data_IF_942746004971
#
_entry.id   IF_942746004971
#
_cell.length_a   1.000
_cell.length_b   1.000
_cell.length_c   1.000
_cell.angle_alpha   90.00
_cell.angle_beta   90.00
_cell.angle_gamma   90.00
#
_symmetry.space_group_name_H-M   'P 1'
#
loop_
_entity.id
_entity.type
_entity.pdbx_description
1 polymer ?
#
# COMPACT_ATOMS: atom_id res chain seq x y z
N UNK A 1 1.20 -29.36 32.49
CA UNK A 1 0.37 -27.96 31.90
C UNK A 1 0.27 -27.29 30.71
N UNK A 2 1.46 -26.67 30.77
CA UNK A 2 1.73 -26.01 29.12
C UNK A 2 1.19 -26.87 27.66
N UNK A 3 1.63 -28.28 27.79
CA UNK A 3 0.68 -29.45 26.87
C UNK A 3 -0.45 -29.24 26.84
N UNK A 4 -1.19 -29.40 28.03
CA UNK A 4 -2.85 -29.76 28.04
C UNK A 4 -3.01 -28.13 27.24
N UNK A 5 -2.64 -27.17 28.09
CA UNK A 5 -3.23 -25.62 27.57
C UNK A 5 -2.74 -25.29 26.13
N UNK A 6 -2.16 -25.42 25.61
CA UNK A 6 -1.47 -25.79 24.41
C UNK A 6 -2.70 -26.71 22.87
N UNK A 7 -2.99 -28.24 23.53
CA UNK A 7 -3.71 -28.46 22.75
C UNK A 7 -5.20 -27.75 23.18
N UNK A 8 -5.61 -27.73 24.61
CA UNK A 8 -6.67 -26.62 24.75
C UNK A 8 -6.60 -25.51 23.35
N UNK A 9 -6.14 -24.66 23.91
CA UNK A 9 -6.03 -23.26 22.49
C UNK A 9 -5.88 -24.12 21.55
N UNK A 10 -5.49 -24.94 20.77
CA UNK A 10 -4.86 -25.18 19.10
C UNK A 10 -6.84 -25.70 19.33
N UNK A 11 -7.41 -26.67 19.85
CA UNK A 11 -8.46 -27.22 19.46
C UNK A 11 -9.40 -26.20 19.71
N UNK A 12 -9.78 -24.95 20.29
CA UNK A 12 -10.22 -23.76 20.28
C UNK A 12 -10.38 -23.02 19.20
N UNK A 13 -9.32 -22.92 18.66
CA UNK A 13 -8.86 -22.07 17.46
C UNK A 13 -9.06 -23.07 16.22
N UNK A 14 -9.60 -24.17 16.05
CA UNK A 14 -9.72 -25.07 14.94
C UNK A 14 -11.28 -24.99 14.62
N UNK A 15 -12.17 -24.35 15.26
CA UNK A 15 -13.51 -24.14 14.27
C UNK A 15 -13.25 -22.84 13.89
N UNK A 16 -12.55 -21.69 14.39
CA UNK A 16 -12.76 -20.64 13.90
C UNK A 16 -11.04 -20.93 12.46
N UNK A 17 -10.66 -21.01 12.61
CA UNK A 17 -9.12 -21.42 12.02
C UNK A 17 -10.02 -22.33 10.70
N UNK A 18 -10.90 -22.87 10.72
CA UNK A 18 -11.63 -23.71 9.60
C UNK A 18 -12.53 -23.25 8.97
N UNK A 19 -13.31 -21.70 9.35
CA UNK A 19 -13.92 -21.29 8.97
C UNK A 19 -13.24 -20.05 7.95
N UNK A 20 -12.17 -19.83 8.53
CA UNK A 20 -11.14 -18.34 7.73
C UNK A 20 -10.73 -19.26 6.47
N UNK A 21 -10.30 -20.28 6.52
CA UNK A 21 -9.82 -21.33 5.65
C UNK A 21 -10.19 -21.41 4.16
N UNK A 22 -11.25 -21.91 5.27
CA UNK A 22 -12.61 -22.43 3.78
C UNK A 22 -12.86 -21.23 3.14
N UNK A 23 -13.59 -20.38 4.00
CA UNK A 23 -13.79 -18.87 3.54
C UNK A 23 -12.95 -18.32 2.67
N UNK A 24 -11.51 -18.32 2.73
CA UNK A 24 -10.94 -17.70 1.89
C UNK A 24 -10.44 -18.93 0.78
N UNK A 25 -9.88 -20.02 1.01
CA UNK A 25 -9.93 -21.26 -0.11
C UNK A 25 -10.78 -21.35 -1.17
N UNK A 26 -12.05 -21.38 -0.84
CA UNK A 26 -13.25 -21.70 -1.66
C UNK A 26 -13.46 -21.55 -2.87
N UNK A 27 -13.01 -19.30 -2.51
CA UNK A 27 -13.09 -18.54 -3.84
C UNK A 27 -11.95 -18.37 -4.36
N UNK A 28 -10.68 -18.45 -4.12
CA UNK A 28 -9.22 -18.97 -4.76
C UNK A 28 -9.18 -20.08 -5.45
N UNK A 29 -9.96 -21.38 -4.75
CA UNK A 29 -10.54 -22.64 -5.97
C UNK A 29 -11.66 -22.75 -6.68
N UNK A 30 -12.19 -21.91 -7.06
CA UNK A 30 -13.39 -21.66 -8.19
C UNK A 30 -12.70 -20.60 -8.80
N UNK A 31 -12.34 -19.73 -8.66
CA UNK A 31 -11.09 -19.25 -9.53
C UNK A 31 -9.86 -19.84 -10.35
N UNK A 32 -9.01 -20.67 -9.45
CA UNK A 32 -8.24 -21.43 -10.06
C UNK A 32 -8.85 -23.00 -11.31
N UNK A 33 -9.98 -22.47 -10.68
CA UNK A 33 -11.27 -23.85 -11.83
C UNK A 33 -11.03 -23.53 -12.97
N UNK A 34 -11.66 -21.93 -12.57
CA UNK A 34 -11.99 -21.04 -13.82
C UNK A 34 -11.15 -20.77 -14.99
N UNK A 35 -9.23 -20.49 -14.20
CA UNK A 35 -8.13 -20.63 -14.85
C UNK A 35 -7.83 -20.95 -16.22
N UNK A 36 -8.37 -22.72 -15.80
CA UNK A 36 -8.04 -24.04 -16.68
C UNK A 36 -9.57 -23.86 -17.63
N UNK A 37 -10.55 -22.98 -17.55
CA UNK A 37 -11.44 -23.10 -18.67
C UNK A 37 -11.23 -22.57 -20.05
N UNK A 38 -12.03 -23.07 -20.72
CA UNK A 38 -12.29 -22.85 -21.91
C UNK A 38 -12.61 -20.75 -22.06
N UNK A 39 -12.12 -20.43 -22.91
CA UNK A 39 -12.77 -19.11 -23.07
C UNK A 39 -13.97 -18.55 -23.21
N UNK A 40 -14.90 -17.66 -22.46
CA UNK A 40 -16.20 -17.36 -22.51
C UNK A 40 -17.02 -18.29 -22.63
N UNK A 41 -17.10 -19.51 -21.69
CA UNK A 41 -17.97 -20.89 -21.49
C UNK A 41 -17.90 -20.40 -19.95
N UNK A 42 -18.78 -20.39 -19.01
CA UNK A 42 -19.29 -20.51 -17.44
C UNK A 42 -19.81 -21.71 -17.69
N UNK A 43 -19.25 -22.96 -17.92
CA UNK A 43 -19.90 -24.43 -17.65
C UNK A 43 -18.82 -24.83 -17.12
N UNK A 44 -19.28 -25.53 -15.91
CA UNK A 44 -17.78 -26.36 -14.91
C UNK A 44 -17.70 -27.44 -15.58
N UNK A 45 -17.99 -28.22 -16.66
CA UNK A 45 -18.40 -29.58 -16.79
C UNK A 45 -17.10 -29.09 -17.80
N UNK A 46 -16.63 -28.91 -18.66
CA UNK A 46 -15.43 -28.73 -19.94
C UNK A 46 -14.29 -29.36 -19.52
N UNK A 47 -13.67 -30.26 -20.23
CA UNK A 47 -12.47 -30.49 -20.26
C UNK A 47 -11.03 -29.01 -20.01
N UNK A 48 -10.36 -29.48 -19.00
CA UNK A 48 -9.05 -28.06 -18.92
C UNK A 48 -8.65 -28.38 -19.63
N UNK A 49 -8.68 -26.50 -20.26
CA UNK A 49 -8.00 -26.09 -21.60
C UNK A 49 -7.00 -25.28 -21.28
N UNK A 50 -5.49 -25.15 -21.71
CA UNK A 50 -4.38 -24.26 -20.99
C UNK A 50 -3.89 -23.05 -21.96
N UNK A 51 -4.97 -23.48 -22.87
CA UNK A 51 -4.98 -22.40 -24.45
C UNK A 51 -4.84 -20.88 -24.08
N UNK A 52 -5.74 -20.52 -22.55
CA UNK A 52 -5.71 -19.30 -21.94
C UNK A 52 -4.12 -18.61 -21.51
N UNK A 53 -3.35 -19.66 -20.81
CA UNK A 53 -2.56 -18.77 -20.40
C UNK A 53 -1.25 -18.87 -21.74
N UNK A 54 -1.75 -19.51 -22.92
CA UNK A 54 -0.60 -18.92 -24.09
C UNK A 54 -1.00 -17.50 -24.22
N UNK A 55 -2.53 -16.86 -24.36
CA UNK A 55 -2.54 -15.64 -24.55
C UNK A 55 -2.17 -14.47 -23.37
N UNK A 56 -1.62 -15.25 -22.22
CA UNK A 56 -1.22 -14.62 -21.75
C UNK A 56 0.45 -13.73 -22.28
N UNK A 57 0.79 -14.55 -22.84
CA UNK A 57 1.92 -14.14 -23.30
C UNK A 57 1.85 -13.41 -24.84
N UNK A 58 0.86 -13.98 -25.69
CA UNK A 58 0.73 -13.34 -26.56
C UNK A 58 -0.05 -11.78 -26.86
N UNK A 59 -1.24 -11.37 -26.12
CA UNK A 59 -1.72 -10.43 -26.52
C UNK A 59 -1.76 -9.06 -24.90
N UNK A 60 0.00 -9.04 -24.31
CA UNK A 60 0.78 -8.29 -24.18
C UNK A 60 0.17 -8.13 -22.09
N UNK A 61 -0.46 -8.58 -21.81
CA UNK A 61 -0.90 -8.71 -20.24
C UNK A 61 0.60 -8.54 -20.09
N UNK A 62 1.62 -9.10 -20.33
CA UNK A 62 2.78 -9.02 -19.37
C UNK A 62 2.91 -7.63 -19.35
N UNK A 63 3.11 -7.05 -20.46
CA UNK A 63 3.65 -5.14 -20.36
C UNK A 63 2.39 -4.52 -18.96
N UNK A 64 1.29 -4.98 -19.24
CA UNK A 64 0.45 -3.65 -18.30
C UNK A 64 0.73 -4.61 -16.92
N UNK A 65 1.09 -5.85 -16.67
CA UNK A 65 1.54 -6.36 -15.33
C UNK A 65 3.12 -5.58 -14.55
N UNK A 66 3.87 -5.57 -16.09
CA UNK A 66 4.83 -4.91 -15.65
C UNK A 66 5.14 -3.13 -15.34
N UNK A 67 4.03 -2.59 -16.04
CA UNK A 67 3.44 -1.20 -15.73
C UNK A 67 3.15 -0.51 -14.61
N UNK A 68 2.31 -1.82 -14.02
CA UNK A 68 1.73 -2.33 -13.04
C UNK A 68 2.63 -2.09 -11.40
N UNK A 69 3.44 -3.16 -11.81
CA UNK A 69 4.60 -3.41 -10.76
C UNK A 69 5.77 -2.07 -10.61
N UNK A 70 5.85 -1.74 -12.15
CA UNK A 70 7.02 -0.28 -11.95
C UNK A 70 5.67 0.91 -11.72
N UNK A 71 5.19 0.86 -11.32
CA UNK A 71 4.10 2.01 -10.67
C UNK A 71 3.96 1.91 -9.68
N UNK A 72 3.83 0.52 -8.56
CA UNK A 72 4.05 0.16 -7.32
C UNK A 72 4.97 0.55 -7.03
N UNK A 73 6.09 -0.06 -7.46
CA UNK A 73 7.53 0.31 -7.05
C UNK A 73 7.99 1.92 -6.89
N UNK A 74 7.85 2.45 -7.72
CA UNK A 74 7.47 3.38 -7.83
C UNK A 74 7.06 4.59 -6.87
N UNK A 75 6.05 4.42 -6.47
CA UNK A 75 4.56 5.03 -5.13
C UNK A 75 5.41 4.60 -3.97
N UNK A 76 5.25 3.09 -3.57
CA UNK A 76 6.20 2.54 -2.63
C UNK A 76 7.43 3.37 -2.31
N UNK A 77 8.09 3.86 -3.27
CA UNK A 77 9.38 4.42 -2.74
C UNK A 77 9.54 5.72 -2.54
N UNK A 78 8.58 6.59 -3.47
CA UNK A 78 8.08 7.95 -3.08
C UNK A 78 7.81 7.81 -1.83
N UNK A 79 6.60 7.23 -1.24
CA UNK A 79 6.34 7.17 0.42
C UNK A 79 7.18 6.99 0.90
N UNK A 80 7.95 5.96 0.99
CA UNK A 80 9.05 5.76 1.61
C UNK A 80 10.10 6.54 2.02
N UNK A 81 10.18 7.38 1.37
CA UNK A 81 11.05 8.88 1.16
C UNK A 81 10.13 9.91 2.03
N UNK A 82 8.76 9.96 1.84
CA UNK A 82 8.16 11.13 2.56
C UNK A 82 7.70 10.62 3.96
N UNK A 83 7.56 9.35 4.09
CA UNK A 83 6.44 8.81 5.68
C UNK A 83 7.94 8.80 6.35
N UNK A 84 8.53 8.38 5.79
CA UNK A 84 9.91 7.85 6.90
C UNK A 84 10.30 9.58 7.48
N UNK A 85 10.76 10.47 6.65
CA UNK A 85 10.94 11.31 8.20
C UNK A 85 9.77 11.71 9.02
N UNK A 86 8.57 12.38 8.57
CA UNK A 86 7.07 12.07 8.69
C UNK A 86 6.95 11.15 10.09
N UNK A 87 7.32 10.28 10.00
CA UNK A 87 7.33 8.97 11.14
C UNK A 87 8.16 9.28 12.17
N UNK A 88 9.56 9.44 11.80
CA UNK A 88 10.69 9.60 12.38
C UNK A 88 10.62 11.01 13.45
N UNK A 89 9.38 11.74 12.93
CA UNK A 89 9.70 12.91 13.11
C UNK A 89 8.61 13.13 14.20
N UNK A 90 7.62 11.98 13.80
CA UNK A 90 6.62 12.32 14.70
C UNK A 90 6.38 10.98 15.92
N UNK A 91 7.66 10.32 15.93
CA UNK A 91 7.78 9.39 17.33
C UNK A 91 8.44 9.74 18.16
N UNK A 92 10.13 10.90 17.01
CA UNK A 92 11.03 10.87 18.17
C UNK A 92 11.05 12.71 18.49
N UNK A 93 10.61 13.46 17.57
CA UNK A 93 10.92 14.92 18.00
C UNK A 93 9.52 15.34 18.04
N UNK A 94 8.02 14.84 17.48
CA UNK A 94 7.08 15.92 17.80
C UNK A 94 6.08 15.58 18.54
N UNK A 95 6.81 16.18 20.14
CA UNK A 95 5.96 15.88 22.01
C UNK A 95 4.42 16.48 21.85
N UNK A 96 3.74 16.60 20.47
CA UNK A 96 2.37 16.70 20.54
C UNK A 96 1.78 17.20 19.21
N UNK A 97 2.55 17.89 18.34
CA UNK A 97 2.14 17.48 17.20
C UNK A 97 2.08 16.77 15.86
N UNK A 98 2.73 15.59 16.51
CA UNK A 98 2.35 14.05 15.93
C UNK A 98 0.66 13.69 15.79
N UNK A 99 0.15 13.94 17.45
CA UNK A 99 -1.51 14.18 17.65
C UNK A 99 -2.38 14.25 16.45
N UNK A 100 -1.91 15.86 16.36
CA UNK A 100 -2.83 16.94 15.21
C UNK A 100 -2.32 16.13 13.93
N UNK A 101 -1.27 15.65 13.58
CA UNK A 101 -0.88 15.31 12.16
C UNK A 101 -1.88 13.82 11.91
N UNK A 102 -1.63 13.02 12.98
CA UNK A 102 -2.99 11.15 13.36
C UNK A 102 -4.19 11.82 12.97
N UNK A 103 -4.52 12.70 13.72
CA UNK A 103 -6.02 13.03 13.35
C UNK A 103 -6.14 13.73 12.17
N UNK A 104 -5.46 14.10 11.56
CA UNK A 104 -5.65 15.19 10.14
C UNK A 104 -5.44 14.02 8.99
N UNK A 105 -4.59 12.48 8.96
CA UNK A 105 -4.68 11.95 8.04
C UNK A 105 -6.21 10.80 8.93
N UNK A 106 -6.13 10.41 10.26
CA UNK A 106 -7.24 9.58 10.02
C UNK A 106 -8.72 10.54 9.41
N UNK A 107 -8.64 11.29 9.84
CA UNK A 107 -10.02 11.81 9.53
C UNK A 107 -10.28 11.67 7.74
N UNK A 108 -9.47 11.35 6.44
CA UNK A 108 -9.32 11.56 5.66
C UNK A 108 -9.62 10.20 5.27
N UNK A 109 -9.67 9.45 6.01
CA UNK A 109 -9.63 7.57 6.19
C UNK A 109 -11.36 7.44 6.26
N UNK A 110 -11.82 8.29 7.21
CA UNK A 110 -13.56 8.24 7.38
C UNK A 110 -14.23 8.44 5.86
N UNK A 111 -13.54 8.95 4.90
CA UNK A 111 -13.79 9.63 3.82
C UNK A 111 -14.03 8.70 2.31
N UNK A 112 -14.98 7.68 2.11
CA UNK A 112 -15.08 6.94 0.91
C UNK A 112 -13.36 7.19 -0.20
N UNK A 113 -12.51 5.98 -0.18
CA UNK A 113 -11.52 5.97 -0.78
C UNK A 113 -11.91 6.83 -2.82
N UNK A 114 -12.62 5.98 -3.26
CA UNK A 114 -13.70 6.36 -4.40
C UNK A 114 -13.92 7.90 -4.43
N UNK A 115 -14.61 8.66 -3.35
CA UNK A 115 -15.01 9.79 -3.13
C UNK A 115 -13.81 11.02 -3.63
N UNK A 116 -12.59 10.51 -2.80
CA UNK A 116 -11.50 11.04 -2.60
C UNK A 116 -11.03 10.91 -4.11
N UNK A 117 -10.72 10.38 -4.73
CA UNK A 117 -9.99 9.90 -6.08
C UNK A 117 -11.30 10.61 -7.29
N UNK A 118 -12.47 10.09 -7.27
CA UNK A 118 -13.16 11.25 -7.93
C UNK A 118 -13.21 12.82 -8.08
N UNK A 119 -12.70 12.98 -6.61
CA UNK A 119 -12.30 14.67 -6.63
C UNK A 119 -11.11 14.82 -7.23
N UNK A 120 -10.11 14.05 -7.11
CA UNK A 120 -9.07 14.58 -8.36
C UNK A 120 -9.05 14.23 -9.48
N UNK A 121 -9.97 13.29 -9.94
CA UNK A 121 -10.24 13.12 -11.26
C UNK A 121 -11.11 14.63 -11.99
N UNK A 122 -12.44 15.05 -11.35
CA UNK A 122 -12.57 16.15 -11.21
C UNK A 122 -11.68 17.22 -11.33
N UNK A 123 -9.94 17.33 -10.72
CA UNK A 123 -9.70 18.61 -10.44
C UNK A 123 -8.77 18.51 -11.18
N UNK A 124 -8.36 17.16 -12.31
CA UNK A 124 -6.86 16.96 -12.83
C UNK A 124 -7.70 16.63 -14.22
N UNK A 125 -8.65 16.21 -14.96
CA UNK A 125 -9.49 16.46 -15.74
C UNK A 125 -9.01 17.53 -17.05
N UNK A 126 -9.39 17.20 -17.86
CA UNK A 126 -9.50 18.16 -19.07
C UNK A 126 -10.52 19.65 -19.01
N UNK A 127 -10.48 20.20 -18.41
CA UNK A 127 -11.38 21.60 -18.29
C UNK A 127 -12.16 21.56 -16.67
N UNK A 128 -11.10 20.76 -16.01
CA UNK A 128 -11.23 20.46 -14.69
C UNK A 128 -11.14 21.72 -13.60
N UNK A 129 -10.57 21.85 -12.30
CA UNK A 129 -10.86 23.10 -11.52
C UNK A 129 -9.44 23.40 -11.63
N UNK A 130 -8.37 22.87 -11.81
CA UNK A 130 -6.90 23.31 -12.21
C UNK A 130 -7.07 24.38 -13.71
N UNK A 131 -7.09 23.29 -14.63
CA UNK A 131 -6.78 23.96 -15.88
C UNK A 131 -8.25 24.92 -16.03
N UNK A 132 -9.20 24.68 -15.76
CA UNK A 132 -9.81 26.07 -15.61
C UNK A 132 -9.80 26.93 -15.15
N UNK A 133 -9.04 27.14 -14.12
CA UNK A 133 -8.50 28.23 -13.11
C UNK A 133 -7.12 29.06 -14.05
N UNK A 134 -6.17 28.28 -14.01
CA UNK A 134 -4.96 28.12 -14.76
C UNK A 134 -5.68 28.68 -16.12
N UNK A 135 -5.89 28.17 -16.96
CA UNK A 135 -6.96 29.02 -18.13
C UNK A 135 -7.69 30.40 -17.77
N UNK A 136 -8.47 30.60 -16.96
CA UNK A 136 -9.05 31.38 -16.65
C UNK A 136 -8.05 32.87 -16.21
N UNK A 137 -6.62 32.82 -15.12
CA UNK A 137 -5.49 33.86 -15.53
C UNK A 137 -4.52 33.95 -16.07
N UNK A 138 -4.26 32.98 -17.23
CA UNK A 138 -3.21 32.95 -18.21
C UNK A 138 -3.45 32.85 -19.67
N UNK A 139 -4.82 32.66 -19.96
CA UNK A 139 -4.75 32.02 -21.47
C UNK A 139 -4.34 30.45 -21.52
N UNK A 140 -3.90 30.10 -20.96
CA UNK A 140 -2.97 28.85 -21.15
C UNK A 140 -4.25 27.45 -21.12
N UNK A 141 -3.78 26.53 -22.02
CA UNK A 141 -4.65 25.44 -22.03
C UNK A 141 -3.35 24.43 -22.26
N UNK A 142 -3.16 23.69 -20.83
CA UNK A 142 -2.77 22.38 -20.87
C UNK A 142 -3.64 20.93 -21.62
N UNK A 143 -2.81 20.09 -22.20
CA UNK A 143 -3.83 18.53 -22.36
C UNK A 143 -3.86 17.95 -20.97
N UNK A 144 -5.36 17.74 -20.47
CA UNK A 144 -5.52 17.13 -18.95
C UNK A 144 -4.82 15.78 -18.90
N UNK A 145 -3.91 15.83 -17.73
CA UNK A 145 -3.01 15.06 -17.36
C UNK A 145 -3.62 14.01 -16.90
N UNK A 146 -5.00 13.74 -16.81
CA UNK A 146 -5.59 12.61 -16.31
C UNK A 146 -5.23 11.23 -16.65
N UNK A 147 -4.76 10.32 -16.44
CA UNK A 147 -4.37 8.89 -16.91
C UNK A 147 -2.95 9.00 -16.97
N UNK A 148 -2.23 9.99 -17.27
CA UNK A 148 -0.68 9.65 -17.32
C UNK A 148 -0.17 8.85 -15.67
N UNK A 149 1.12 8.19 -16.29
CA UNK A 149 1.81 7.72 -15.81
C UNK A 149 2.65 8.44 -14.24
N UNK A 150 2.60 9.96 -13.84
CA UNK A 150 2.68 10.72 -13.01
C UNK A 150 1.17 11.05 -12.08
N UNK A 151 0.28 11.10 -12.62
CA UNK A 151 -1.22 11.52 -11.88
C UNK A 151 -1.51 10.22 -11.22
N UNK A 152 -1.37 9.13 -12.10
CA UNK A 152 -1.71 7.74 -11.64
C UNK A 152 -0.76 7.53 -10.23
N UNK A 153 0.40 7.72 -10.34
CA UNK A 153 1.72 7.70 -9.22
C UNK A 153 0.86 8.56 -8.18
N UNK A 154 0.73 9.98 -8.48
CA UNK A 154 0.12 10.63 -7.36
C UNK A 154 -1.00 10.32 -6.82
N UNK A 155 -1.98 9.80 -7.43
CA UNK A 155 -3.01 9.22 -7.04
C UNK A 155 -2.80 7.71 -5.91
N UNK A 156 -1.75 7.04 -6.55
CA UNK A 156 -1.34 5.80 -5.47
C UNK A 156 -1.00 6.21 -4.36
N UNK A 157 0.25 7.59 -4.55
CA UNK A 157 0.84 7.80 -3.06
C UNK A 157 -0.27 8.42 -2.17
N UNK A 158 -1.03 9.06 -3.03
CA UNK A 158 -2.29 9.33 -1.86
C UNK A 158 -3.27 8.61 -0.92
N UNK A 159 -3.52 7.44 -2.03
CA UNK A 159 -4.58 6.51 -1.18
C UNK A 159 -3.79 5.86 -0.73
N UNK A 160 -1.96 5.65 -0.77
CA UNK A 160 -1.57 4.76 -0.10
C UNK A 160 -0.85 5.14 1.80
N UNK A 161 -0.72 6.77 1.29
CA UNK A 161 0.11 7.40 2.33
C UNK A 161 -0.14 7.05 3.89
N UNK A 162 -1.80 7.33 4.08
CA UNK A 162 -2.13 6.43 5.79
C UNK A 162 -1.75 5.19 5.84
N UNK A 163 -1.77 4.17 5.18
CA UNK A 163 -1.25 2.86 5.32
C UNK A 163 0.59 2.53 5.71
N UNK A 164 1.49 3.19 4.82
CA UNK A 164 2.58 3.53 4.81
C UNK A 164 3.10 4.21 6.67
N UNK A 165 2.21 5.48 6.57
CA UNK A 165 3.11 6.32 7.30
C UNK A 165 2.51 5.18 8.86
N UNK A 166 1.22 5.37 9.15
CA UNK A 166 0.94 4.69 10.59
C UNK A 166 2.30 3.42 11.63
N UNK A 167 2.26 2.23 10.53
CA UNK A 167 3.50 1.05 10.38
C UNK A 167 4.33 1.60 10.83
N UNK A 168 5.10 2.70 9.92
CA UNK A 168 6.41 3.01 10.22
C UNK A 168 6.23 3.85 11.74
N UNK A 169 5.31 4.84 12.01
CA UNK A 169 5.36 5.12 13.59
C UNK A 169 5.75 4.56 14.19
N UNK A 170 4.94 3.45 14.49
CA UNK A 170 4.57 2.15 15.59
C UNK A 170 6.18 1.66 15.74
N UNK A 171 6.29 1.41 14.41
CA UNK A 171 8.14 0.10 13.89
C UNK A 171 8.71 1.49 14.77
N UNK A 172 9.01 3.04 14.50
CA UNK A 172 10.07 3.43 14.85
C UNK A 172 9.67 4.05 16.66
N UNK A 173 8.85 4.04 17.03
CA UNK A 173 8.30 4.05 18.23
C UNK A 173 8.78 2.96 19.22
N UNK A 174 9.11 2.04 18.86
CA UNK A 174 9.12 0.76 19.56
C UNK A 174 10.80 0.81 19.52
N UNK A 175 11.58 1.63 19.10
CA UNK A 175 13.30 2.00 19.19
C UNK A 175 13.55 2.83 20.02
N UNK A 176 14.03 1.99 21.06
CA UNK A 176 14.25 2.71 22.33
C UNK A 176 15.51 3.83 22.08
N UNK A 177 15.14 4.74 22.86
CA UNK A 177 16.10 5.97 22.57
C UNK A 177 17.85 5.86 23.13
N UNK A 178 17.72 5.05 23.97
CA UNK A 178 18.83 4.47 24.75
C UNK A 178 19.65 3.51 24.08
N UNK A 179 19.39 2.52 22.25
CA UNK A 179 20.04 2.18 21.77
C UNK A 179 20.85 3.34 20.89
N UNK A 180 20.10 4.22 20.24
CA UNK A 180 20.32 5.08 19.70
C UNK A 180 21.66 6.56 20.63
N UNK A 181 21.53 6.76 21.78
CA UNK A 181 22.48 7.03 22.73
C UNK A 181 24.18 6.74 23.03
N UNK A 182 23.38 5.04 23.01
CA UNK A 182 24.56 4.35 23.07
C UNK A 182 25.49 4.16 21.48
N UNK A 183 24.98 4.33 20.70
CA UNK A 183 25.48 4.24 19.18
C UNK A 183 26.44 5.53 19.02
N UNK A 184 25.51 6.66 19.47
CA UNK A 184 26.17 8.01 19.46
C UNK A 184 27.50 7.99 20.35
N UNK A 185 27.38 7.51 21.71
CA UNK A 185 28.49 7.85 22.54
C UNK A 185 29.92 6.74 22.03
N UNK A 186 29.66 5.46 21.19
CA UNK A 186 30.38 4.78 20.35
C UNK A 186 31.17 5.48 19.31
N UNK A 187 30.50 6.54 18.59
CA UNK A 187 31.35 7.50 18.17
C UNK A 187 30.69 7.47 16.45
N UNK A 188 29.45 6.74 16.33
CA UNK A 188 28.43 6.60 15.22
C UNK A 188 28.17 7.56 15.14
N UNK A 189 28.10 8.12 13.57
CA UNK A 189 27.42 9.29 13.13
C UNK A 189 25.80 8.81 12.53
N UNK A 190 25.01 9.94 11.96
CA UNK A 190 23.64 10.03 12.03
C UNK A 190 23.17 8.90 10.96
N UNK A 191 24.38 8.66 9.90
CA UNK A 191 24.29 7.69 8.79
C UNK A 191 24.07 5.87 9.43
N UNK A 192 25.21 5.78 10.05
CA UNK A 192 25.56 4.26 10.48
C UNK A 192 24.13 4.14 11.75
N UNK A 193 23.77 5.05 12.09
CA UNK A 193 22.64 5.08 13.42
C UNK A 193 21.37 4.97 12.52
N UNK A 194 20.92 5.27 11.81
CA UNK A 194 19.86 5.08 10.71
C UNK A 194 20.16 3.96 9.81
N UNK A 195 21.23 3.88 9.41
CA UNK A 195 20.87 2.34 8.65
C UNK A 195 21.21 1.21 9.30
N UNK A 196 21.96 0.95 10.57
CA UNK A 196 22.35 -0.33 11.20
C UNK A 196 21.42 -0.19 12.52
N UNK A 197 20.94 0.87 12.74
CA UNK A 197 19.96 0.91 14.18
C UNK A 197 18.86 0.92 13.96
N UNK A 198 18.08 2.05 13.44
CA UNK A 198 16.69 2.67 13.01
C UNK A 198 15.99 1.63 12.32
N UNK A 199 16.58 1.32 11.43
CA UNK A 199 15.85 0.91 10.16
C UNK A 199 16.00 -0.56 10.24
N UNK A 200 16.80 -1.66 11.23
CA UNK A 200 16.69 -2.85 11.17
C UNK A 200 15.92 -2.84 12.46
N UNK A 201 16.01 -2.84 13.96
CA UNK A 201 15.22 -2.47 14.89
C UNK A 201 13.47 -2.14 14.73
N UNK A 202 13.66 -0.94 13.60
CA UNK A 202 12.25 -1.02 13.19
C UNK A 202 11.38 -1.68 12.58
N UNK A 203 12.21 -2.33 11.72
CA UNK A 203 11.86 -3.71 10.74
C UNK A 203 11.04 -5.06 11.81
N UNK A 204 9.72 -5.76 11.48
CA UNK A 204 9.48 -6.59 12.35
C UNK A 204 10.65 -7.97 12.70
#
# INVERSE_FOLDING_TARGET
MERQDQRIGLLSAVPMGAVLLISFLAPLMVIAIFSVMPQKVFSLLHLPDFSSYKLLFTQGYIKSVLWSFGMAMASTAILFVICWPLAFGMAKVFKGFGLFITIAVVITLFVSENIRLFGWVLTLMKGGLIEGHLRAWTGLTFEGALYNVPVIVFGLVYAYFPFMLFPLIQGIAMVPDDARQAAADLGASRRPIFFEGDLPLSAP
#
